data_IF_453854532754
#
_entry.id   IF_453854532754
#
_cell.length_a   1.000
_cell.length_b   1.000
_cell.length_c   1.000
_cell.angle_alpha   90.00
_cell.angle_beta   90.00
_cell.angle_gamma   90.00
#
_symmetry.space_group_name_H-M   'P 1'
#
loop_
_entity.id
_entity.type
_entity.pdbx_description
1 polymer ?
#
# COMPACT_ATOMS: atom_id res chain seq x y z
N UNK A 1 12.87 -27.07 4.29
CA UNK A 1 11.82 -27.15 4.70
C UNK A 1 10.56 -28.20 4.27
N UNK A 2 10.78 -29.25 4.81
CA UNK A 2 9.84 -30.29 3.90
C UNK A 2 8.19 -30.24 4.56
N UNK A 3 7.38 -29.93 3.92
CA UNK A 3 6.22 -29.67 4.18
C UNK A 3 5.32 -30.52 3.82
N UNK A 4 5.98 -31.81 2.86
CA UNK A 4 5.42 -33.32 2.59
C UNK A 4 5.00 -33.99 3.92
N UNK A 5 3.67 -34.98 3.64
CA UNK A 5 3.54 -36.20 4.45
C UNK A 5 4.91 -37.28 5.29
N UNK A 6 5.41 -37.27 4.27
CA UNK A 6 7.11 -37.77 4.84
C UNK A 6 7.75 -37.06 5.45
N UNK A 7 7.95 -35.31 5.77
CA UNK A 7 8.43 -35.04 6.67
C UNK A 7 8.73 -35.82 8.27
N UNK A 8 10.41 -36.09 8.57
CA UNK A 8 10.21 -36.57 9.91
C UNK A 8 9.57 -35.84 10.86
N UNK A 9 8.83 -36.64 11.94
CA UNK A 9 8.46 -36.06 13.21
C UNK A 9 9.74 -35.74 13.77
N UNK A 10 9.44 -34.54 14.51
CA UNK A 10 9.96 -33.77 15.22
C UNK A 10 9.43 -33.44 16.38
N UNK A 11 9.65 -33.35 17.81
CA UNK A 11 8.99 -32.80 18.70
C UNK A 11 9.86 -31.50 18.97
N UNK A 12 8.92 -30.28 19.41
CA UNK A 12 9.56 -29.22 19.37
C UNK A 12 8.34 -28.21 20.26
N UNK A 13 8.13 -29.05 21.30
CA UNK A 13 7.19 -28.94 22.80
C UNK A 13 5.70 -29.16 22.34
N UNK A 14 5.28 -29.50 21.31
CA UNK A 14 3.82 -30.28 20.78
C UNK A 14 3.68 -31.71 21.15
N UNK A 15 5.09 -32.55 21.47
CA UNK A 15 4.96 -33.68 21.07
C UNK A 15 5.56 -34.10 19.55
N UNK A 16 5.63 -35.31 19.32
CA UNK A 16 6.15 -35.48 17.87
C UNK A 16 5.73 -35.25 16.83
N UNK A 17 5.47 -34.11 16.15
CA UNK A 17 5.26 -33.82 14.87
C UNK A 17 5.64 -33.59 13.48
N UNK A 18 5.25 -33.71 12.39
CA UNK A 18 5.50 -33.04 11.04
C UNK A 18 5.06 -31.81 10.97
N UNK A 19 6.04 -31.22 10.19
CA UNK A 19 6.17 -29.73 9.87
C UNK A 19 4.81 -29.18 9.41
N UNK A 20 3.88 -29.64 8.99
CA UNK A 20 2.36 -29.06 8.09
C UNK A 20 1.50 -29.47 9.34
N UNK A 21 1.64 -30.13 10.55
CA UNK A 21 0.98 -30.55 11.80
C UNK A 21 1.82 -29.30 12.77
N UNK A 22 3.10 -29.08 13.12
CA UNK A 22 3.09 -28.29 13.72
C UNK A 22 3.04 -27.06 13.38
N UNK A 23 3.19 -26.51 12.41
CA UNK A 23 3.09 -24.82 11.73
C UNK A 23 1.68 -24.38 12.29
N UNK A 24 0.85 -24.90 11.91
CA UNK A 24 -0.39 -24.47 12.10
C UNK A 24 -1.20 -24.49 13.94
N UNK A 25 -0.69 -25.16 14.82
CA UNK A 25 -0.95 -25.55 16.01
C UNK A 25 -0.37 -23.97 16.87
N UNK A 26 1.39 -23.98 16.24
CA UNK A 26 2.15 -23.06 16.49
C UNK A 26 1.56 -21.27 16.09
N UNK A 27 0.68 -21.09 15.11
CA UNK A 27 0.37 -20.08 14.63
C UNK A 27 -1.06 -19.55 15.21
N UNK A 28 -1.62 -20.44 15.57
CA UNK A 28 -3.37 -20.27 16.41
C UNK A 28 -2.48 -19.95 18.00
N UNK A 29 -1.52 -20.94 18.89
CA UNK A 29 -1.01 -20.31 20.08
C UNK A 29 0.18 -19.47 20.07
N UNK A 30 0.44 -18.79 18.80
CA UNK A 30 1.31 -17.43 18.91
C UNK A 30 0.53 -16.39 18.28
N UNK A 31 -0.39 -16.83 17.37
CA UNK A 31 -1.22 -15.41 16.72
C UNK A 31 -2.87 -14.89 17.79
N UNK A 32 -3.12 -13.69 17.62
CA UNK A 32 -4.17 -13.70 18.53
C UNK A 32 -5.47 -13.25 17.35
N UNK A 33 -6.33 -14.38 17.02
CA UNK A 33 -7.02 -14.46 16.13
C UNK A 33 -8.32 -13.70 16.48
N UNK A 34 -8.14 -12.89 17.60
CA UNK A 34 -9.28 -12.21 17.85
C UNK A 34 -9.56 -10.62 16.93
N UNK A 35 -7.95 -10.02 16.82
CA UNK A 35 -7.52 -9.12 16.07
C UNK A 35 -7.25 -9.56 14.63
N UNK A 36 -6.73 -10.88 14.03
CA UNK A 36 -7.00 -10.89 12.88
C UNK A 36 -7.75 -12.04 12.15
N UNK A 37 -8.37 -11.27 11.20
CA UNK A 37 -9.42 -11.92 10.58
C UNK A 37 -8.93 -13.42 9.68
N UNK A 38 -7.73 -13.54 9.44
CA UNK A 38 -7.52 -14.93 8.80
C UNK A 38 -5.67 -14.70 8.71
N UNK A 39 -5.61 -15.56 7.83
CA UNK A 39 -3.82 -16.13 7.50
C UNK A 39 -3.67 -16.02 6.53
N UNK A 40 -2.35 -15.16 6.14
CA UNK A 40 -1.96 -14.86 4.87
C UNK A 40 -0.28 -15.22 4.61
N UNK A 41 -0.05 -16.84 3.68
CA UNK A 41 0.98 -17.14 3.29
C UNK A 41 1.82 -16.50 2.43
N UNK A 42 2.44 -15.55 2.74
CA UNK A 42 3.50 -15.27 1.39
C UNK A 42 3.77 -15.99 0.88
N UNK A 43 5.16 -16.53 0.49
CA UNK A 43 5.57 -18.34 -0.59
C UNK A 43 4.81 -19.14 -0.27
N UNK A 44 3.24 -19.61 -0.63
CA UNK A 44 3.15 -20.99 -1.02
C UNK A 44 3.67 -21.89 -1.82
N UNK A 45 4.31 -21.69 -3.13
CA UNK A 45 4.71 -22.11 -3.89
C UNK A 45 4.03 -23.44 -4.22
N UNK A 46 3.57 -23.37 -5.12
CA UNK A 46 2.65 -24.62 -6.24
C UNK A 46 3.41 -25.87 -6.04
N UNK A 47 4.81 -25.85 -5.98
CA UNK A 47 5.59 -27.41 -6.13
C UNK A 47 6.95 -26.95 -6.10
N UNK A 48 7.69 -27.37 -5.73
CA UNK A 48 8.98 -27.05 -5.32
C UNK A 48 9.71 -26.29 -6.70
N UNK A 49 10.49 -25.22 -6.54
CA UNK A 49 11.08 -24.17 -7.56
C UNK A 49 12.01 -25.10 -8.37
N UNK A 50 12.73 -24.91 -9.71
CA UNK A 50 13.69 -25.23 -10.54
C UNK A 50 13.77 -26.61 -10.60
N UNK A 51 14.94 -27.54 -11.17
CA UNK A 51 15.35 -28.34 -11.31
C UNK A 51 16.07 -29.20 -10.19
N UNK A 52 15.75 -28.04 -8.76
CA UNK A 52 16.11 -29.18 -7.41
C UNK A 52 15.50 -30.16 -7.02
N UNK A 53 13.86 -30.35 -7.65
CA UNK A 53 12.96 -31.29 -7.50
C UNK A 53 13.08 -32.56 -7.90
N UNK A 54 14.13 -32.91 -8.97
CA UNK A 54 14.21 -33.76 -9.22
C UNK A 54 15.61 -34.54 -8.46
N UNK A 55 16.27 -33.62 -7.99
CA UNK A 55 17.48 -34.30 -6.91
C UNK A 55 16.53 -34.26 -5.09
N UNK A 56 15.76 -33.93 -5.02
CA UNK A 56 15.06 -34.02 -3.67
C UNK A 56 14.88 -35.07 -3.27
N UNK A 57 15.36 -35.53 -2.28
CA UNK A 57 15.00 -37.13 -1.35
C UNK A 57 14.49 -35.81 -0.08
N UNK A 58 12.53 -36.38 0.12
CA UNK A 58 11.64 -35.79 1.09
C UNK A 58 11.66 -37.20 2.38
N UNK A 59 12.05 -38.36 1.58
CA UNK A 59 11.29 -39.22 2.72
C UNK A 59 13.15 -39.53 3.97
N UNK A 60 14.17 -39.29 3.05
CA UNK A 60 15.70 -39.30 4.03
C UNK A 60 16.44 -40.74 4.01
N UNK A 61 16.07 -41.63 2.81
CA UNK A 61 16.50 -42.13 2.57
C UNK A 61 18.00 -42.85 1.50
N UNK A 62 18.53 -41.00 1.40
CA UNK A 62 19.23 -40.86 0.67
C UNK A 62 19.14 -40.53 -0.91
N UNK A 63 18.29 -41.37 -1.30
CA UNK A 63 17.89 -41.28 -2.39
C UNK A 63 17.20 -40.58 -3.34
N UNK A 64 17.32 -40.06 -4.23
CA UNK A 64 16.28 -38.78 -4.84
C UNK A 64 14.80 -39.75 -5.34
N UNK A 65 13.30 -39.00 -4.73
CA UNK A 65 12.42 -39.40 -4.87
C UNK A 65 11.96 -39.50 -6.47
N UNK A 66 12.74 -38.30 -7.24
CA UNK A 66 11.92 -37.92 -8.53
C UNK A 66 10.83 -36.90 -8.41
N UNK A 67 10.60 -35.83 -9.31
CA UNK A 67 10.28 -34.75 -9.36
C UNK A 67 8.81 -34.86 -9.55
N UNK A 68 7.89 -35.93 -10.16
CA UNK A 68 6.62 -35.66 -10.12
C UNK A 68 6.03 -36.31 -8.79
N UNK A 69 7.19 -37.38 -7.91
CA UNK A 69 6.39 -37.72 -6.78
C UNK A 69 6.62 -36.85 -5.64
N UNK A 70 7.94 -35.97 -5.85
CA UNK A 70 8.40 -35.16 -4.64
C UNK A 70 6.52 -34.06 -4.51
N UNK A 71 6.66 -33.69 -6.24
CA UNK A 71 5.63 -32.57 -6.15
C UNK A 71 4.46 -32.90 -6.14
N UNK A 72 4.23 -34.00 -6.37
CA UNK A 72 2.31 -34.76 -5.67
C UNK A 72 3.01 -34.30 -4.01
N UNK A 73 3.71 -35.11 -3.86
CA UNK A 73 3.77 -35.07 -2.01
C UNK A 73 3.75 -33.85 -1.30
N UNK A 74 4.38 -32.60 -1.98
CA UNK A 74 4.54 -31.34 -1.58
C UNK A 74 2.94 -31.00 -1.57
N UNK A 75 2.19 -30.96 -2.68
CA UNK A 75 0.64 -30.69 -2.46
C UNK A 75 -0.13 -31.44 -1.67
N UNK A 76 0.22 -32.71 -1.67
CA UNK A 76 -0.94 -33.03 -0.36
C UNK A 76 -0.18 -32.80 0.96
N UNK A 77 0.77 -32.17 1.11
CA UNK A 77 1.74 -31.53 2.53
C UNK A 77 1.38 -30.20 3.06
N UNK A 78 0.60 -29.65 1.37
CA UNK A 78 -0.01 -28.58 1.95
C UNK A 78 -1.21 -28.68 1.64
N UNK A 79 -2.09 -29.25 1.22
CA UNK A 79 -3.53 -29.97 1.62
C UNK A 79 -3.42 -29.82 3.14
N UNK A 80 -2.51 -31.09 3.87
CA UNK A 80 -2.52 -31.43 5.37
C UNK A 80 -2.60 -29.85 6.07
N UNK A 81 -1.64 -29.02 5.39
CA UNK A 81 -1.26 -27.99 6.64
C UNK A 81 -2.86 -27.68 6.20
N UNK A 82 -3.61 -26.44 5.29
CA UNK A 82 -4.63 -26.14 5.36
C UNK A 82 -5.79 -26.68 6.45
N UNK A 83 -5.95 -28.04 6.00
CA UNK A 83 -6.55 -28.87 6.69
C UNK A 83 -6.76 -28.87 8.40
N UNK A 84 -5.29 -28.73 8.69
CA UNK A 84 -4.99 -29.09 9.71
C UNK A 84 -5.13 -27.69 10.84
N UNK A 85 -4.57 -26.31 10.03
CA UNK A 85 -5.31 -24.80 10.34
C UNK A 85 -6.46 -25.05 10.58
N UNK A 86 -7.69 -25.35 9.50
CA UNK A 86 -9.05 -24.82 9.67
C UNK A 86 -9.48 -25.86 10.81
N UNK A 87 -8.86 -26.64 11.24
CA UNK A 87 -9.41 -28.09 12.27
C UNK A 87 -8.92 -26.78 13.72
N UNK A 88 -8.21 -25.68 13.65
CA UNK A 88 -8.00 -25.36 15.07
C UNK A 88 -8.55 -23.46 14.54
N UNK A 89 -9.04 -23.41 13.82
CA UNK A 89 -9.36 -21.82 13.47
C UNK A 89 -10.43 -21.80 11.92
N UNK A 90 -11.87 -21.41 12.57
CA UNK A 90 -12.86 -21.00 11.16
C UNK A 90 -12.28 -19.92 10.38
N UNK A 91 -11.28 -18.95 10.62
CA UNK A 91 -10.92 -17.71 9.63
C UNK A 91 -10.42 -17.92 8.47
N UNK A 92 -10.56 -17.39 7.28
CA UNK A 92 -10.03 -17.81 6.21
C UNK A 92 -8.27 -17.70 5.74
N UNK A 93 -7.85 -18.13 5.02
CA UNK A 93 -6.43 -18.75 4.76
C UNK A 93 -6.27 -18.35 3.07
N UNK A 94 -5.66 -17.45 2.76
CA UNK A 94 -4.99 -17.06 1.69
C UNK A 94 -3.24 -16.89 1.70
N UNK A 95 -2.72 -17.07 0.53
CA UNK A 95 -1.68 -17.47 0.20
C UNK A 95 -1.51 -16.21 -1.06
N UNK A 96 0.44 -15.72 -1.47
CA UNK A 96 0.73 -15.38 -2.84
C UNK A 96 0.73 -16.09 -3.64
N UNK A 97 0.34 -15.90 -4.73
CA UNK A 97 0.29 -16.54 -5.93
C UNK A 97 0.28 -18.21 -5.80
N UNK A 98 -0.60 -18.51 -5.39
CA UNK A 98 -0.95 -20.25 -4.66
C UNK A 98 -2.26 -20.59 -5.77
N UNK A 99 -2.78 -20.36 -6.98
CA UNK A 99 -3.67 -20.79 -7.71
C UNK A 99 -4.31 -21.91 -7.08
N UNK A 100 -4.53 -21.88 -5.83
CA UNK A 100 -5.42 -23.16 -5.78
C UNK A 100 -6.65 -23.18 -4.45
N UNK A 101 -7.69 -24.39 -5.08
CA UNK A 101 -9.14 -24.18 -5.06
C UNK A 101 -9.77 -24.47 -3.45
N UNK A 102 -8.59 -25.17 -2.75
CA UNK A 102 -8.24 -25.40 -1.46
C UNK A 102 -8.35 -24.45 -0.30
N UNK A 103 -7.71 -23.26 -0.85
CA UNK A 103 -7.52 -21.89 -0.43
C UNK A 103 -8.92 -21.00 -0.11
N UNK A 104 -8.83 -19.82 0.32
CA UNK A 104 -9.60 -18.43 0.74
C UNK A 104 -9.01 -17.84 -0.38
N UNK A 105 -7.98 -17.95 -0.67
CA UNK A 105 -7.69 -16.16 -1.59
C UNK A 105 -6.06 -16.37 -2.31
N UNK A 106 -5.78 -15.54 -3.17
CA UNK A 106 -4.56 -15.38 -3.78
C UNK A 106 -3.95 -14.18 -4.15
N UNK A 107 -3.11 -14.15 -3.36
CA UNK A 107 -2.25 -12.56 -3.71
C UNK A 107 -1.88 -12.72 -5.30
N UNK A 108 -1.55 -11.44 -6.13
CA UNK A 108 -1.05 -11.11 -7.42
C UNK A 108 -0.30 -9.89 -7.48
N UNK A 109 1.18 -10.82 -7.28
CA UNK A 109 2.31 -10.01 -7.67
C UNK A 109 2.38 -9.21 -8.57
N UNK A 110 2.89 -8.32 -9.00
CA UNK A 110 2.73 -7.23 -10.62
C UNK A 110 1.62 -6.88 -11.49
N UNK A 111 0.44 -6.78 -10.56
CA UNK A 111 -0.86 -6.72 -10.88
C UNK A 111 -0.89 -5.57 -12.19
N UNK A 112 -1.85 -5.90 -12.85
CA UNK A 112 -2.53 -6.75 -13.87
C UNK A 112 -1.62 -7.62 -14.90
N UNK A 113 0.00 -6.99 -14.64
CA UNK A 113 1.41 -7.29 -15.37
C UNK A 113 1.53 -7.02 -17.29
N UNK A 114 2.12 -7.31 -17.48
CA UNK A 114 2.09 -6.75 -18.88
C UNK A 114 0.85 -7.67 -20.23
N UNK A 115 0.18 -8.66 -19.53
CA UNK A 115 -0.86 -9.48 -19.62
C UNK A 115 -2.55 -9.13 -18.94
N UNK A 116 -2.64 -7.65 -18.76
CA UNK A 116 -3.99 -7.77 -18.30
C UNK A 116 -4.84 -8.03 -18.40
N UNK A 117 -5.67 -8.38 -19.68
CA UNK A 117 -6.52 -9.31 -20.12
C UNK A 117 -6.83 -10.74 -19.19
N UNK A 118 -5.34 -11.58 -19.31
CA UNK A 118 -5.18 -12.85 -18.64
C UNK A 118 -5.31 -12.61 -17.05
N UNK A 119 -4.81 -11.69 -16.52
CA UNK A 119 -4.87 -11.54 -15.26
C UNK A 119 -6.15 -11.68 -14.97
N UNK A 120 -6.92 -10.42 -15.47
CA UNK A 120 -8.31 -10.68 -14.78
C UNK A 120 -9.25 -11.84 -14.80
N UNK A 121 -8.91 -12.44 -16.26
CA UNK A 121 -9.58 -13.82 -16.63
C UNK A 121 -9.54 -14.87 -15.25
N UNK A 122 -7.72 -14.83 -14.74
CA UNK A 122 -7.57 -15.49 -13.80
C UNK A 122 -7.74 -15.19 -12.75
N UNK A 123 -7.69 -14.08 -12.46
CA UNK A 123 -8.60 -14.02 -10.73
C UNK A 123 -10.17 -14.43 -10.70
N UNK A 124 -10.74 -14.13 -11.71
CA UNK A 124 -11.98 -14.48 -11.89
C UNK A 124 -12.26 -15.96 -11.68
N UNK A 125 -11.38 -16.58 -12.40
CA UNK A 125 -11.65 -17.95 -11.94
C UNK A 125 -10.93 -18.56 -10.56
N UNK A 126 -10.10 -18.25 -10.17
CA UNK A 126 -9.65 -18.25 -8.50
C UNK A 126 -10.58 -17.84 -7.44
N UNK A 127 -11.32 -16.86 -7.71
CA UNK A 127 -12.49 -16.30 -7.15
C UNK A 127 -13.71 -17.28 -7.04
N UNK A 128 -14.01 -17.99 -8.50
CA UNK A 128 -14.66 -19.20 -8.21
C UNK A 128 -14.85 -20.48 -7.52
N UNK A 129 -13.52 -21.05 -7.90
CA UNK A 129 -13.10 -22.24 -7.28
C UNK A 129 -12.18 -22.20 -5.70
N UNK A 130 -12.08 -20.39 -5.45
CA UNK A 130 -11.63 -20.82 -3.81
C UNK A 130 -12.70 -20.70 -2.86
N UNK A 131 -12.56 -20.99 -1.55
CA UNK A 131 -13.22 -21.33 -0.28
C UNK A 131 -13.87 -20.08 -0.11
N UNK A 132 -15.08 -20.00 0.07
CA UNK A 132 -16.07 -18.59 0.52
C UNK A 132 -15.32 -18.33 2.30
N UNK A 133 -14.86 -16.75 2.59
CA UNK A 133 -15.29 -15.66 1.57
C UNK A 133 -14.16 -15.94 0.51
N UNK A 134 -14.17 -15.46 -0.83
CA UNK A 134 -12.89 -15.57 -1.42
C UNK A 134 -12.35 -14.36 -1.03
N UNK A 135 -10.86 -14.30 -1.29
CA UNK A 135 -9.84 -12.76 -0.93
C UNK A 135 -8.93 -12.80 -2.23
N UNK A 136 -8.85 -11.61 -3.09
CA UNK A 136 -8.27 -11.54 -3.58
C UNK A 136 -7.25 -10.70 -3.33
N UNK A 137 -6.33 -10.41 -3.46
CA UNK A 137 -4.87 -9.14 -3.38
C UNK A 137 -4.41 -9.00 -4.40
N UNK A 138 -4.14 -8.11 -4.95
CA UNK A 138 -3.45 -7.08 -5.77
C UNK A 138 -2.26 -6.09 -5.99
N UNK A 139 -0.99 -6.33 -6.05
CA UNK A 139 -0.07 -5.47 -5.71
C UNK A 139 0.50 -4.70 -7.24
N UNK A 140 -0.12 -3.39 -7.34
CA UNK A 140 0.74 -2.80 -8.62
C UNK A 140 1.88 -2.67 -8.41
N UNK A 141 2.37 -2.52 -9.92
CA UNK A 141 3.97 -2.54 -10.69
C UNK A 141 4.16 -0.86 -10.32
N UNK A 142 5.20 -0.56 -9.60
CA UNK A 142 5.19 0.92 -9.58
C UNK A 142 6.99 0.90 -9.87
N UNK A 143 7.34 -0.10 -9.86
CA UNK A 143 9.08 0.36 -10.21
C UNK A 143 9.99 0.85 -11.16
N UNK A 144 9.25 1.34 -12.39
CA UNK A 144 10.07 1.52 -13.65
C UNK A 144 9.91 2.62 -13.75
N UNK A 145 9.42 4.03 -13.72
CA UNK A 145 8.91 5.20 -14.30
C UNK A 145 8.33 5.94 -13.14
N UNK A 146 8.68 6.23 -11.59
CA UNK A 146 7.97 6.96 -11.17
C UNK A 146 6.62 6.66 -10.65
N UNK A 147 6.02 7.73 -9.56
CA UNK A 147 5.03 7.19 -9.42
C UNK A 147 3.69 7.78 -10.46
N UNK A 148 3.23 6.78 -11.10
CA UNK A 148 2.32 7.19 -12.05
C UNK A 148 1.33 7.31 -11.38
N UNK A 149 0.16 8.64 -11.58
CA UNK A 149 -1.30 8.31 -11.31
C UNK A 149 -2.31 8.90 -13.07
N UNK A 150 -1.52 8.78 -14.00
CA UNK A 150 -2.13 8.00 -15.27
C UNK A 150 -2.68 7.03 -15.21
N UNK A 151 -3.01 7.07 -16.81
CA UNK A 151 -3.61 6.16 -17.02
C UNK A 151 -3.17 4.81 -16.64
N UNK A 152 -2.08 3.89 -16.28
CA UNK A 152 -0.98 3.10 -15.72
C UNK A 152 -1.83 2.54 -14.60
N UNK A 153 -1.96 3.55 -13.63
CA UNK A 153 -2.40 3.44 -12.08
C UNK A 153 -3.66 3.31 -11.84
N UNK A 154 -4.80 4.24 -12.92
CA UNK A 154 -5.92 4.06 -13.40
C UNK A 154 -6.19 2.52 -13.48
N UNK A 155 -5.50 1.63 -14.53
CA UNK A 155 -6.30 0.76 -15.03
C UNK A 155 -5.36 -0.54 -13.78
N UNK A 156 -5.19 -0.28 -13.93
CA UNK A 156 -4.21 -1.25 -12.37
C UNK A 156 -5.45 -1.45 -10.83
N UNK A 157 -5.73 0.13 -10.74
CA UNK A 157 -6.72 -0.37 -9.61
C UNK A 157 -7.92 -0.40 -10.37
N UNK A 158 -8.82 0.02 -11.44
CA UNK A 158 -10.07 -0.30 -11.89
C UNK A 158 -10.08 -1.74 -11.89
N UNK A 159 -8.72 -2.35 -13.04
CA UNK A 159 -8.66 -3.35 -13.00
C UNK A 159 -9.25 -4.59 -11.84
N UNK A 160 -8.35 -4.55 -10.68
CA UNK A 160 -8.45 -5.05 -9.40
C UNK A 160 -9.66 -4.66 -8.76
N UNK A 161 -10.47 -3.67 -8.67
CA UNK A 161 -11.91 -3.43 -8.16
C UNK A 161 -12.86 -4.27 -9.11
N UNK A 162 -12.56 -4.23 -9.96
CA UNK A 162 -13.56 -4.93 -11.05
C UNK A 162 -13.72 -6.80 -10.47
N UNK A 163 -12.36 -7.32 -10.21
CA UNK A 163 -12.39 -8.05 -9.89
C UNK A 163 -12.55 -8.16 -8.59
N UNK A 164 -12.84 -7.46 -8.00
CA UNK A 164 -13.23 -7.28 -5.85
C UNK A 164 -11.64 -7.96 -5.22
N UNK A 165 -10.52 -7.25 -5.58
CA UNK A 165 -9.47 -7.34 -5.26
C UNK A 165 -9.18 -5.96 -4.13
N UNK A 166 -8.25 -6.84 -2.91
CA UNK A 166 -7.66 -5.49 -2.09
C UNK A 166 -6.78 -5.30 -3.04
N UNK A 167 -6.43 -3.88 -3.10
CA UNK A 167 -5.39 -3.11 -3.88
C UNK A 167 -4.43 -2.27 -2.83
N UNK A 168 -3.13 -2.70 -3.48
CA UNK A 168 -2.11 -2.14 -2.96
C UNK A 168 -1.24 -1.44 -4.33
N UNK A 169 -0.63 -0.40 -3.91
CA UNK A 169 0.55 0.17 -4.84
C UNK A 169 1.81 0.89 -4.27
N UNK A 170 3.11 -0.12 -4.33
CA UNK A 170 3.84 -0.13 -3.82
C UNK A 170 5.22 0.14 -4.90
N UNK A 171 6.36 0.30 -4.44
CA UNK A 171 7.61 0.24 -5.33
C UNK A 171 7.56 -1.13 -6.02
N UNK A 172 6.58 -2.22 -5.66
CA UNK A 172 7.11 -3.63 -6.32
C UNK A 172 7.75 -4.56 -6.02
N UNK A 173 8.47 -4.84 -7.05
CA UNK A 173 9.43 -6.34 -6.89
C UNK A 173 10.84 -5.70 -5.91
N UNK A 174 11.16 -4.55 -5.78
CA UNK A 174 12.75 -4.10 -4.54
C UNK A 174 12.34 -4.94 -3.33
N UNK A 175 11.30 -4.21 -2.65
CA UNK A 175 11.24 -4.45 -1.44
C UNK A 175 9.95 -3.81 -0.41
N UNK A 176 8.98 -3.55 -1.55
CA UNK A 176 7.88 -3.25 -0.72
C UNK A 176 7.60 -2.61 0.84
N UNK A 177 8.36 -1.40 0.56
CA UNK A 177 8.94 -0.58 1.44
C UNK A 177 7.92 0.80 1.97
N UNK A 178 7.15 1.23 0.93
CA UNK A 178 6.35 2.33 0.92
C UNK A 178 4.91 2.21 0.05
N UNK A 179 4.08 2.14 0.25
CA UNK A 179 2.90 2.25 -0.49
C UNK A 179 2.57 4.03 -0.71
N UNK A 180 2.22 3.89 -2.31
CA UNK A 180 1.50 5.12 -2.94
C UNK A 180 0.27 5.29 -2.45
N UNK A 181 0.01 6.27 -1.96
CA UNK A 181 -1.60 7.27 -1.71
C UNK A 181 -1.95 7.59 -2.81
N UNK A 182 -3.56 6.99 -3.53
CA UNK A 182 -4.23 7.67 -4.40
C UNK A 182 -5.22 8.29 -3.98
N UNK A 183 -5.59 9.55 -4.46
CA UNK A 183 -6.98 10.37 -4.20
C UNK A 183 -8.41 8.91 -4.44
N UNK A 184 -8.39 8.45 -5.34
CA UNK A 184 -9.30 7.30 -5.40
C UNK A 184 -9.27 6.23 -4.12
N UNK A 185 -8.24 6.32 -3.38
CA UNK A 185 -8.35 5.52 -2.46
C UNK A 185 -9.36 5.68 -1.18
N UNK A 186 -9.70 7.12 -0.80
CA UNK A 186 -10.80 7.80 -0.25
C UNK A 186 -11.78 7.86 -0.62
N UNK A 187 -11.88 7.29 -1.62
CA UNK A 187 -13.73 6.75 -2.13
C UNK A 187 -14.39 5.75 -1.70
N UNK A 188 -15.74 6.14 -1.02
CA UNK A 188 -16.86 5.54 -0.29
C UNK A 188 -17.64 5.08 -1.64
N UNK A 189 -17.50 3.83 -2.33
CA UNK A 189 -18.24 3.31 -3.57
C UNK A 189 -19.54 2.88 -2.51
N UNK A 190 -19.87 2.19 -1.61
CA UNK A 190 -20.88 1.60 -0.47
C UNK A 190 -20.39 0.09 -1.47
N UNK A 191 -21.25 -0.64 -0.86
CA UNK A 191 -21.60 -2.43 -1.74
C UNK A 191 -21.49 -2.29 -3.19
N UNK A 192 -21.10 -3.35 -3.70
CA UNK A 192 -21.64 -3.57 -5.08
C UNK A 192 -23.09 -3.78 -5.12
N UNK A 193 -23.63 -3.24 -6.46
CA UNK A 193 -25.24 -3.67 -6.51
C UNK A 193 -25.72 -4.90 -6.32
N UNK A 194 -27.05 -5.30 -5.32
CA UNK A 194 -27.65 -6.16 -5.11
C UNK A 194 -27.88 -6.83 -6.75
N UNK A 195 -27.83 -8.31 -6.45
CA UNK A 195 -27.86 -9.71 -7.78
C UNK A 195 -26.61 -9.06 -8.68
N UNK A 196 -27.03 -9.90 -9.80
CA UNK A 196 -26.25 -9.70 -10.82
C UNK A 196 -25.88 -8.07 -11.19
N UNK A 197 -26.53 -7.07 -11.16
CA UNK A 197 -26.68 -5.56 -11.21
C UNK A 197 -24.91 -4.96 -10.48
N UNK A 198 -24.31 -5.89 -9.26
CA UNK A 198 -23.04 -5.81 -8.92
C UNK A 198 -22.16 -6.18 -9.24
N UNK A 199 -22.71 -7.56 -10.20
CA UNK A 199 -21.56 -8.09 -11.24
C UNK A 199 -20.80 -7.33 -11.79
N UNK A 200 -19.29 -7.82 -12.22
CA UNK A 200 -18.70 -7.41 -13.36
C UNK A 200 -19.34 -7.69 -14.54
N UNK A 201 -19.50 -6.58 -15.24
CA UNK A 201 -19.94 -6.83 -16.44
C UNK A 201 -19.06 -6.77 -17.83
N UNK A 202 -18.84 -6.97 -19.23
CA UNK A 202 -18.49 -6.33 -20.01
C UNK A 202 -19.54 -4.94 -20.52
N UNK A 203 -19.22 -3.95 -21.02
CA UNK A 203 -19.71 -2.96 -22.07
C UNK A 203 -19.04 -3.73 -23.55
N UNK A 204 -18.51 -3.81 -23.47
CA UNK A 204 -17.65 -4.64 -24.95
C UNK A 204 -16.50 -5.41 -24.42
N UNK A 205 -16.30 -6.75 -25.33
CA UNK A 205 -15.00 -7.61 -25.30
C UNK A 205 -13.83 -6.48 -24.61
N UNK A 206 -13.49 -6.73 -23.45
CA UNK A 206 -12.30 -6.38 -22.57
C UNK A 206 -12.38 -4.99 -21.78
N UNK A 207 -13.39 -4.51 -22.10
CA UNK A 207 -13.68 -3.26 -21.41
C UNK A 207 -14.94 -3.53 -20.32
N UNK A 208 -14.64 -3.18 -18.97
CA UNK A 208 -15.15 -3.92 -17.91
C UNK A 208 -16.00 -2.53 -17.09
N UNK A 209 -16.83 -2.64 -16.46
CA UNK A 209 -18.19 -2.13 -15.35
C UNK A 209 -18.02 -2.86 -14.21
N UNK A 210 -18.25 -2.89 -13.18
CA UNK A 210 -18.37 -2.68 -12.41
C UNK A 210 -19.65 -1.69 -11.19
N UNK A 211 -20.68 -2.26 -10.93
CA UNK A 211 -21.52 -1.06 -10.16
C UNK A 211 -21.95 -1.05 -8.85
N UNK A 212 -21.47 -0.21 -7.92
CA UNK A 212 -21.54 0.05 -6.57
C UNK A 212 -22.70 0.90 -6.37
N UNK A 213 -23.41 1.04 -4.74
CA UNK A 213 -24.48 2.22 -4.33
C UNK A 213 -23.99 3.63 -4.37
N UNK A 214 -22.81 3.59 -3.95
CA UNK A 214 -22.41 5.34 -4.78
C UNK A 214 -21.94 5.65 -6.24
N UNK A 215 -21.49 4.40 -6.82
CA UNK A 215 -20.83 4.87 -8.02
C UNK A 215 -20.83 3.88 -8.84
N UNK A 216 -19.47 3.68 -9.83
CA UNK A 216 -19.44 2.58 -10.75
C UNK A 216 -17.81 2.74 -10.99
N UNK A 217 -16.62 1.50 -11.25
CA UNK A 217 -15.47 1.65 -12.02
C UNK A 217 -16.04 0.69 -13.20
N UNK A 218 -15.10 1.39 -13.81
CA UNK A 218 -14.63 1.13 -15.40
C UNK A 218 -13.49 0.73 -15.67
N UNK A 219 -12.84 -0.44 -16.31
CA UNK A 219 -11.43 -0.20 -16.72
C UNK A 219 -11.64 -0.69 -18.07
N UNK A 220 -10.82 -0.69 -18.80
CA UNK A 220 -10.33 -0.59 -20.13
C UNK A 220 -9.17 -1.69 -20.29
N UNK A 221 -9.10 -2.79 -20.23
CA UNK A 221 -7.86 -3.89 -20.72
C UNK A 221 -8.04 -3.96 -22.23
N UNK A 222 -8.83 -3.37 -22.77
CA UNK A 222 -8.71 -3.88 -24.45
C UNK A 222 -7.19 -3.81 -24.93
N UNK A 223 -6.58 -2.86 -24.69
CA UNK A 223 -5.14 -2.67 -25.36
C UNK A 223 -5.54 -1.60 -26.59
N UNK A 224 -6.78 -1.05 -26.77
CA UNK A 224 -7.35 0.00 -27.38
C UNK A 224 -8.00 1.26 -27.01
N UNK A 225 -8.02 2.31 -27.74
CA UNK A 225 -8.34 3.58 -27.19
C UNK A 225 -10.21 2.68 -27.71
N UNK A 226 -11.03 3.78 -26.41
CA UNK A 226 -12.50 3.67 -26.56
C UNK A 226 -13.11 5.15 -26.39
N UNK A 227 -14.01 5.56 -26.48
CA UNK A 227 -14.86 6.38 -26.12
C UNK A 227 -16.19 6.09 -25.33
N UNK A 228 -15.98 6.00 -23.86
CA UNK A 228 -17.65 5.58 -23.55
C UNK A 228 -18.26 6.96 -23.25
N UNK A 229 -19.50 6.80 -23.35
CA UNK A 229 -20.62 7.69 -22.88
C UNK A 229 -21.37 7.49 -21.89
N UNK A 230 -22.22 8.34 -21.21
CA UNK A 230 -23.18 8.13 -19.58
C UNK A 230 -24.42 6.92 -20.20
N UNK A 231 -24.55 7.55 -21.82
CA UNK A 231 -26.19 6.72 -22.03
C UNK A 231 -25.42 4.84 -22.54
N UNK A 232 -24.24 4.46 -22.35
CA UNK A 232 -23.70 3.36 -22.10
C UNK A 232 -23.67 2.15 -20.61
N UNK A 233 -24.06 3.33 -19.46
CA UNK A 233 -24.10 2.71 -18.67
C UNK A 233 -25.16 2.76 -17.96
N UNK A 234 -25.60 2.42 -16.33
CA UNK A 234 -26.54 1.62 -16.16
C UNK A 234 -27.95 2.70 -15.92
N UNK A 235 -27.58 4.25 -16.41
CA UNK A 235 -28.78 4.68 -16.70
C UNK A 235 -28.59 6.06 -15.36
N UNK A 236 -28.11 5.93 -14.57
CA UNK A 236 -27.56 6.78 -13.36
C UNK A 236 -26.33 7.83 -14.19
N UNK A 237 -26.64 9.03 -13.10
CA UNK A 237 -25.61 10.09 -13.67
C UNK A 237 -24.73 9.86 -12.75
N UNK A 238 -23.86 10.39 -12.71
CA UNK A 238 -22.11 10.31 -12.39
C UNK A 238 -22.10 11.55 -12.48
N UNK A 239 -20.57 11.49 -11.90
CA UNK A 239 -19.44 12.76 -11.72
C UNK A 239 -18.39 12.30 -11.35
N UNK A 240 -17.35 12.62 -12.26
CA UNK A 240 -16.00 12.70 -12.15
C UNK A 240 -15.67 12.68 -10.54
N UNK A 241 -14.99 12.56 -9.68
CA UNK A 241 -14.44 13.08 -7.81
C UNK A 241 -13.65 14.48 -8.81
N UNK A 242 -13.37 15.53 -7.71
CA UNK A 242 -12.38 16.51 -7.56
C UNK A 242 -11.49 16.11 -7.39
N UNK A 243 -10.13 15.41 -7.55
CA UNK A 243 -8.94 15.34 -7.41
C UNK A 243 -7.82 16.35 -7.37
N UNK A 244 -6.65 16.21 -6.77
CA UNK A 244 -5.59 16.88 -6.42
C UNK A 244 -4.29 16.20 -7.33
N UNK A 245 -4.19 15.27 -7.09
CA UNK A 245 -3.42 13.97 -7.78
C UNK A 245 -3.37 14.78 -10.05
N UNK A 246 -4.69 14.40 -10.31
CA UNK A 246 -4.39 14.54 -11.69
C UNK A 246 -5.91 15.52 -11.43
N UNK A 247 -6.28 16.65 -11.43
CA UNK A 247 -6.83 17.64 -11.79
C UNK A 247 -7.72 17.69 -13.10
N UNK A 248 -7.28 17.70 -14.22
CA UNK A 248 -7.38 17.80 -15.49
C UNK A 248 -8.69 16.66 -15.65
N UNK A 249 -8.35 15.27 -15.24
CA UNK A 249 -8.53 14.36 -15.30
C UNK A 249 -9.86 13.82 -14.32
N UNK A 250 -9.67 14.27 -13.17
CA UNK A 250 -10.33 14.33 -11.91
C UNK A 250 -11.23 15.88 -11.70
N UNK A 251 -11.95 16.10 -12.52
CA UNK A 251 -12.16 17.69 -12.69
C UNK A 251 -13.59 18.00 -11.51
N UNK A 252 -14.41 17.11 -11.21
CA UNK A 252 -15.24 17.13 -10.02
C UNK A 252 -16.71 17.28 -11.51
N UNK A 253 -16.50 16.95 -12.61
CA UNK A 253 -17.48 17.69 -13.22
C UNK A 253 -18.42 16.41 -13.63
N UNK A 254 -19.71 16.70 -13.83
CA UNK A 254 -20.79 15.70 -14.55
C UNK A 254 -19.90 14.96 -15.88
N UNK A 255 -20.41 13.63 -15.38
CA UNK A 255 -19.59 12.82 -16.51
C UNK A 255 -21.10 12.62 -17.43
N UNK A 256 -20.32 12.98 -18.59
CA UNK A 256 -20.79 12.82 -20.34
C UNK A 256 -20.59 11.94 -21.03
N UNK A 257 -18.86 11.84 -21.10
CA UNK A 257 -18.38 10.55 -21.77
C UNK A 257 -16.66 10.94 -21.90
N UNK A 258 -15.99 9.77 -21.42
CA UNK A 258 -14.43 9.85 -21.56
C UNK A 258 -14.17 8.91 -22.41
N UNK A 259 -12.75 9.52 -23.19
CA UNK A 259 -11.91 8.56 -24.05
C UNK A 259 -10.63 8.29 -23.26
N UNK A 260 -11.11 6.92 -23.44
CA UNK A 260 -9.69 6.11 -23.06
C UNK A 260 -8.49 5.72 -23.73
N UNK A 261 -7.41 5.77 -23.82
CA UNK A 261 -6.49 5.03 -24.07
C UNK A 261 -6.25 3.51 -24.10
N UNK A 262 -5.61 3.06 -24.75
CA UNK A 262 -5.83 1.48 -23.95
C UNK A 262 -4.97 1.09 -23.15
N UNK A 263 -5.65 0.33 -21.98
CA UNK A 263 -4.80 0.45 -20.83
C UNK A 263 -5.06 1.50 -19.98
N UNK A 264 -6.58 1.74 -19.30
CA UNK A 264 -7.03 2.97 -18.46
C UNK A 264 -7.69 2.77 -18.37
N UNK A 265 -8.51 3.63 -17.10
CA UNK A 265 -9.79 3.26 -16.49
C UNK A 265 -10.14 4.22 -15.82
N UNK A 266 -11.70 4.61 -15.04
CA UNK A 266 -12.20 5.68 -14.33
C UNK A 266 -12.97 5.03 -13.24
N UNK A 267 -12.98 5.86 -11.98
CA UNK A 267 -13.85 5.91 -11.01
C UNK A 267 -14.89 6.72 -11.11
N UNK A 268 -16.09 6.80 -11.16
CA UNK A 268 -17.25 7.54 -11.19
C UNK A 268 -18.13 7.63 -10.30
N UNK A 269 -18.43 8.63 -9.49
CA UNK A 269 -19.83 8.73 -8.68
C UNK A 269 -20.69 9.36 -8.34
N UNK A 270 -22.15 8.88 -8.07
CA UNK A 270 -23.37 9.32 -8.41
C UNK A 270 -24.04 10.65 -7.94
N UNK A 271 -22.84 10.96 -7.07
CA UNK A 271 -22.90 12.76 -6.69
C UNK A 271 -21.56 13.11 -6.83
N UNK A 272 -21.44 14.56 -6.81
CA UNK A 272 -20.32 15.34 -6.61
C UNK A 272 -19.64 15.27 -5.42
N UNK A 273 -18.37 14.63 -5.41
CA UNK A 273 -17.69 14.29 -4.40
C UNK A 273 -16.27 14.93 -4.23
N UNK A 274 -15.24 15.32 -3.61
CA UNK A 274 -13.88 15.72 -3.36
C UNK A 274 -13.26 14.47 -2.78
N UNK A 275 -12.45 13.99 -2.99
CA UNK A 275 -11.36 13.31 -2.38
C UNK A 275 -10.06 13.67 -2.85
N UNK A 276 -9.15 13.88 -1.40
CA UNK A 276 -8.05 15.07 -1.53
C UNK A 276 -6.84 13.69 -0.69
N UNK A 277 -6.18 12.74 -1.05
CA UNK A 277 -4.81 12.62 -0.32
C UNK A 277 -4.28 13.67 0.37
N UNK A 278 -3.71 13.33 1.55
CA UNK A 278 -2.70 14.38 1.79
C UNK A 278 -1.68 14.39 1.15
N UNK A 279 -0.62 15.83 1.17
CA UNK A 279 0.53 15.61 0.19
C UNK A 279 1.51 15.62 1.32
N UNK A 280 2.18 14.97 0.87
CA UNK A 280 3.72 14.68 2.08
C UNK A 280 5.02 15.39 1.37
N UNK A 281 6.07 15.87 1.79
CA UNK A 281 7.46 15.69 1.57
C UNK A 281 8.45 15.28 2.49
N UNK A 282 9.51 14.34 1.83
CA UNK A 282 9.99 14.05 2.99
C UNK A 282 11.60 13.98 2.52
N UNK A 283 12.75 14.16 3.17
CA UNK A 283 14.13 14.07 2.92
C UNK A 283 14.36 13.42 1.81
N UNK A 284 13.95 12.51 1.35
CA UNK A 284 13.90 11.67 -0.31
C UNK A 284 12.81 11.40 -1.12
N UNK A 285 12.85 11.56 -2.29
CA UNK A 285 12.16 10.76 -3.48
C UNK A 285 11.75 9.54 -3.00
N UNK A 286 12.40 8.64 -2.84
CA UNK A 286 12.27 7.54 -2.14
C UNK A 286 12.09 6.82 -0.82
N UNK A 287 11.57 7.92 -0.42
CA UNK A 287 11.12 7.67 1.16
C UNK A 287 9.33 7.92 1.21
N UNK A 288 8.03 7.73 0.83
CA UNK A 288 7.07 8.53 0.85
C UNK A 288 7.24 9.90 0.66
N UNK A 289 7.86 10.62 -0.19
CA UNK A 289 7.48 11.74 -0.97
C UNK A 289 6.26 11.63 -1.81
N UNK A 290 4.72 12.09 -1.77
CA UNK A 290 4.18 12.10 -2.04
C UNK A 290 4.01 11.85 -3.85
N UNK A 291 3.32 11.37 -4.27
CA UNK A 291 3.53 11.54 -6.11
C UNK A 291 3.46 12.98 -6.33
N UNK A 292 4.29 12.64 -7.87
CA UNK A 292 4.16 14.50 -8.55
C UNK A 292 4.48 15.35 -7.97
N UNK A 293 4.85 15.46 -6.35
CA UNK A 293 6.06 16.01 -5.52
C UNK A 293 7.97 15.70 -5.68
N UNK A 294 8.40 17.18 -5.48
CA UNK A 294 10.05 16.94 -5.01
C UNK A 294 10.19 16.67 -3.55
N UNK A 295 11.11 15.86 -2.90
CA UNK A 295 11.61 16.16 -1.92
C UNK A 295 12.00 17.54 -1.32
N UNK A 296 12.11 17.54 0.12
CA UNK A 296 12.58 18.90 0.47
C UNK A 296 14.26 19.34 -0.16
N UNK A 297 14.64 19.99 -0.04
CA UNK A 297 15.78 21.03 -0.59
C UNK A 297 16.34 21.70 0.94
N UNK A 298 17.40 21.29 1.10
CA UNK A 298 18.74 21.81 2.03
C UNK A 298 19.77 22.51 1.26
N UNK A 299 19.90 23.49 2.31
CA UNK A 299 21.04 24.99 2.24
C UNK A 299 21.19 24.45 3.59
N UNK A 300 23.19 24.65 3.20
CA UNK A 300 24.07 24.60 4.60
C UNK A 300 24.64 22.98 4.54
N UNK A 301 24.58 22.66 6.10
CA UNK A 301 25.11 21.11 6.81
C UNK A 301 23.73 20.56 6.57
N UNK A 302 23.30 19.47 6.05
CA UNK A 302 22.69 18.32 6.30
C UNK A 302 23.39 17.17 6.15
N UNK A 303 23.11 16.02 7.30
CA UNK A 303 23.18 14.89 7.02
C UNK A 303 22.19 14.02 7.23
N UNK A 304 22.06 12.70 6.12
CA UNK A 304 21.10 12.25 6.39
C UNK A 304 21.40 10.67 6.76
N UNK A 305 20.50 10.71 8.00
CA UNK A 305 20.34 9.41 8.68
C UNK A 305 20.36 8.04 7.60
N UNK A 306 21.13 7.68 7.50
CA UNK A 306 20.95 6.57 7.10
C UNK A 306 19.87 4.97 8.08
N UNK A 307 19.00 4.25 7.91
CA UNK A 307 18.92 2.75 8.01
C UNK A 307 20.05 1.84 8.09
N UNK A 308 20.50 1.07 9.12
CA UNK A 308 21.28 0.21 9.80
C UNK A 308 21.39 -1.33 9.58
N UNK A 309 20.95 -2.35 9.05
CA UNK A 309 20.61 -3.23 9.97
C UNK A 309 21.13 -3.81 11.57
N UNK A 310 20.41 -3.80 12.22
CA UNK A 310 20.34 -4.43 13.64
C UNK A 310 20.82 -2.52 14.31
N UNK A 311 20.24 -1.53 13.62
CA UNK A 311 20.12 -0.11 15.15
C UNK A 311 19.15 0.31 15.17
N UNK A 312 18.96 0.35 16.63
CA UNK A 312 17.36 1.09 17.01
C UNK A 312 17.09 2.31 16.73
N UNK A 313 18.40 3.02 16.18
CA UNK A 313 17.91 4.68 15.48
C UNK A 313 16.86 4.50 14.13
N UNK A 314 16.37 6.01 14.43
CA UNK A 314 14.93 6.08 13.47
C UNK A 314 13.42 5.10 13.76
N UNK A 315 13.53 4.97 14.63
CA UNK A 315 12.41 4.33 14.98
C UNK A 315 10.87 4.92 15.21
N UNK A 316 11.19 6.49 15.20
CA UNK A 316 10.36 7.61 15.76
C UNK A 316 10.30 8.14 14.11
N UNK A 317 11.06 7.91 13.21
CA UNK A 317 11.06 8.56 11.78
C UNK A 317 9.70 8.12 10.98
N UNK A 318 9.54 9.31 10.31
CA UNK A 318 8.24 9.06 9.21
C UNK A 318 8.80 8.07 8.41
N UNK A 319 9.47 7.92 7.71
CA UNK A 319 10.09 6.93 6.67
C UNK A 319 10.41 5.90 7.60
N UNK A 320 10.06 4.50 7.08
CA UNK A 320 10.21 3.57 8.01
C UNK A 320 11.82 2.84 7.41
N UNK A 321 12.60 2.17 8.44
CA UNK A 321 13.68 1.30 7.84
C UNK A 321 13.60 0.42 6.89
N UNK A 322 14.44 0.68 5.65
CA UNK A 322 14.08 -0.33 4.42
C UNK A 322 14.92 -1.39 4.22
N UNK A 323 14.83 -2.16 4.47
CA UNK A 323 15.17 -3.54 3.87
C UNK A 323 15.71 -4.03 2.61
N UNK A 324 16.40 -5.03 2.34
CA UNK A 324 17.04 -5.26 0.97
C UNK A 324 17.13 -4.36 -0.64
N UNK A 325 18.00 -3.94 -1.28
CA UNK A 325 18.56 -3.65 -2.40
C UNK A 325 18.39 -2.31 -2.08
N UNK A 326 18.20 -1.16 -1.54
CA UNK A 326 18.83 0.14 -1.72
C UNK A 326 19.15 0.96 -0.18
N UNK A 327 20.26 1.89 -0.32
CA UNK A 327 19.94 2.69 1.28
C UNK A 327 18.59 3.39 1.11
N UNK A 328 18.16 3.22 2.66
CA UNK A 328 16.95 4.20 3.37
C UNK A 328 17.62 5.19 3.78
N UNK A 329 17.01 6.94 3.49
CA UNK A 329 17.28 7.46 4.49
C UNK A 329 16.45 8.28 5.58
N UNK A 330 16.56 7.96 6.37
CA UNK A 330 15.32 7.89 7.60
C UNK A 330 14.69 9.58 7.49
N UNK A 331 16.02 10.37 7.84
CA UNK A 331 15.35 11.70 7.98
C UNK A 331 17.17 12.60 7.89
N UNK A 332 17.04 13.92 7.47
CA UNK A 332 17.99 14.51 7.77
C UNK A 332 18.78 15.18 9.08
N UNK A 333 20.09 15.44 9.48
CA UNK A 333 19.82 16.11 10.58
C UNK A 333 20.68 17.71 10.21
N UNK A 334 20.60 18.50 11.02
CA UNK A 334 21.76 19.52 11.21
C UNK A 334 22.70 19.78 12.85
N UNK A 335 23.15 19.95 13.04
CA UNK A 335 24.17 20.50 14.22
C UNK A 335 24.44 22.45 13.79
N UNK A 336 23.97 22.71 12.80
CA UNK A 336 24.33 24.60 13.04
C UNK A 336 23.42 24.71 11.95
N UNK A 337 23.46 25.93 11.50
CA UNK A 337 22.99 26.77 10.67
C UNK A 337 22.74 26.07 9.43
N UNK A 338 21.44 25.73 8.82
CA UNK A 338 21.18 25.62 7.94
C UNK A 338 19.36 25.64 7.68
N UNK A 339 19.03 25.71 6.14
CA UNK A 339 17.47 25.29 6.07
C UNK A 339 17.31 24.34 5.38
N UNK A 340 15.33 23.47 5.44
CA UNK A 340 15.25 22.83 4.66
C UNK A 340 13.49 23.24 4.22
N UNK A 341 14.00 23.34 3.11
CA UNK A 341 12.71 23.97 2.33
C UNK A 341 12.12 23.16 1.33
N UNK A 342 10.56 22.65 2.32
CA UNK A 342 9.78 21.96 1.84
C UNK A 342 8.82 22.75 0.75
N UNK A 343 8.30 22.42 -0.31
CA UNK A 343 7.56 23.08 -1.76
C UNK A 343 6.52 22.00 -2.22
N UNK A 344 5.46 21.77 -1.41
CA UNK A 344 4.43 20.98 -2.12
C UNK A 344 4.09 21.95 -3.37
N UNK A 345 3.47 21.37 -4.64
CA UNK A 345 2.68 21.98 -5.56
C UNK A 345 1.63 21.27 -5.29
N UNK A 346 0.55 22.16 -5.03
CA UNK A 346 -0.75 22.31 -5.02
C UNK A 346 -1.38 22.53 -6.36
N UNK A 347 -2.15 21.81 -6.52
CA UNK A 347 -3.54 21.32 -7.77
C UNK A 347 -5.02 21.78 -7.48
N UNK A 348 -4.78 22.06 -6.25
CA UNK A 348 -6.15 22.43 -5.97
C UNK A 348 -6.10 24.07 -4.53
N UNK A 349 -6.64 24.69 -4.95
CA UNK A 349 -6.37 26.00 -3.71
C UNK A 349 -7.16 26.05 -2.84
N UNK A 350 -6.84 26.19 -1.55
CA UNK A 350 -7.80 26.04 -0.32
C UNK A 350 -7.10 26.11 0.89
N UNK A 351 -8.06 25.91 1.76
CA UNK A 351 -7.08 25.51 3.25
C UNK A 351 -6.32 23.82 3.27
N UNK A 352 -5.64 24.28 3.98
CA UNK A 352 -4.46 23.25 4.34
C UNK A 352 -4.18 23.32 5.75
N UNK A 353 -4.55 21.78 6.23
CA UNK A 353 -4.01 22.00 7.79
C UNK A 353 -2.32 21.13 7.76
N UNK A 354 -1.37 21.86 7.85
CA UNK A 354 -0.33 21.36 7.88
C UNK A 354 0.62 20.95 9.49
N UNK A 355 1.02 19.76 8.95
CA UNK A 355 1.90 18.92 10.02
C UNK A 355 3.18 18.60 9.65
N UNK A 356 4.10 18.83 10.71
CA UNK A 356 5.41 18.45 11.19
C UNK A 356 5.54 16.92 11.94
N UNK A 357 6.64 16.17 11.00
CA UNK A 357 7.18 15.02 11.42
C UNK A 357 8.36 15.18 11.82
N UNK A 358 8.97 14.74 13.14
CA UNK A 358 10.64 14.70 13.26
C UNK A 358 10.74 13.25 14.52
N UNK A 359 11.94 13.22 13.85
CA UNK A 359 12.51 11.72 14.79
C UNK A 359 13.72 12.22 15.98
N UNK A 360 12.96 11.41 17.44
CA UNK A 360 13.99 11.31 18.39
C UNK A 360 15.39 11.35 17.99
N UNK A 361 15.77 12.40 17.55
CA UNK A 361 17.45 12.44 17.62
C UNK A 361 18.23 11.86 18.99
N UNK A 362 17.88 11.64 20.11
CA UNK A 362 18.37 10.89 21.06
C UNK A 362 18.42 9.69 21.28
N UNK A 363 18.04 9.01 20.28
CA UNK A 363 18.45 7.58 20.14
C UNK A 363 19.47 7.46 19.09
N UNK A 364 20.55 8.43 18.53
CA UNK A 364 21.52 8.27 17.86
C UNK A 364 22.56 9.34 18.82
N UNK A 365 22.04 9.82 20.11
CA UNK A 365 22.78 10.25 21.33
C UNK A 365 23.13 11.50 20.77
N UNK A 366 22.16 12.19 20.24
CA UNK A 366 22.33 13.80 19.92
C UNK A 366 21.41 14.59 20.80
N UNK A 367 21.60 16.01 21.08
CA UNK A 367 21.00 16.90 21.45
C UNK A 367 19.44 17.45 20.53
N UNK A 368 18.31 17.16 20.89
CA UNK A 368 17.14 18.05 19.95
C UNK A 368 17.58 19.43 20.15
N UNK A 369 16.95 19.89 19.19
CA UNK A 369 16.64 21.72 19.54
C UNK A 369 14.98 21.78 19.90
N UNK A 370 15.13 23.21 20.92
CA UNK A 370 13.62 22.98 20.88
C UNK A 370 12.88 24.37 20.75
N UNK A 371 14.36 25.07 19.75
CA UNK A 371 13.67 26.43 19.10
C UNK A 371 13.79 26.19 17.71
N UNK A 372 13.51 25.37 16.91
CA UNK A 372 13.64 25.12 15.51
C UNK A 372 12.33 26.24 15.08
N UNK A 373 12.27 26.84 14.34
CA UNK A 373 11.63 27.97 13.48
C UNK A 373 11.45 27.21 11.98
N UNK A 374 9.81 27.04 11.83
CA UNK A 374 9.61 27.34 10.71
C UNK A 374 8.50 28.04 10.45
N UNK A 375 9.04 28.27 8.65
CA UNK A 375 8.61 29.87 8.16
C UNK A 375 7.33 29.10 7.53
N UNK A 376 6.24 29.30 7.44
CA UNK A 376 5.24 28.89 6.43
C UNK A 376 5.11 30.39 5.23
N UNK A 377 5.25 29.83 4.12
CA UNK A 377 4.58 31.43 3.17
C UNK A 377 3.51 30.40 2.73
N UNK A 378 2.38 31.33 2.69
CA UNK A 378 0.84 30.98 2.82
C UNK A 378 -0.05 31.87 1.42
N UNK A 379 -0.96 31.88 1.02
CA UNK A 379 -1.51 32.79 0.14
C UNK A 379 -2.14 34.84 0.77
N UNK A 380 -2.26 34.22 2.46
CA UNK A 380 -2.37 34.95 3.46
C UNK A 380 -1.00 35.60 3.72
N UNK A 381 0.15 35.48 3.33
CA UNK A 381 1.43 35.96 3.67
C UNK A 381 2.42 34.41 4.41
N UNK A 382 3.33 35.45 5.05
CA UNK A 382 3.85 34.73 5.99
C UNK A 382 4.02 34.45 7.49
N UNK A 383 4.09 33.30 7.93
CA UNK A 383 3.60 33.11 9.57
C UNK A 383 5.19 32.12 9.64
N UNK A 384 5.10 32.26 11.47
CA UNK A 384 7.00 31.55 11.45
C UNK A 384 6.15 31.22 12.75
N UNK A 385 6.08 29.51 13.14
CA UNK A 385 6.06 28.56 14.24
C UNK A 385 7.22 28.09 14.89
N UNK A 386 7.70 28.23 15.85
CA UNK A 386 8.53 27.50 17.06
C UNK A 386 7.86 26.02 17.16
N UNK A 387 8.98 25.60 17.01
CA UNK A 387 9.11 23.99 17.51
C UNK A 387 10.09 23.28 18.48
N UNK A 388 9.44 22.82 18.87
CA UNK A 388 10.70 21.96 20.39
C UNK A 388 10.58 20.29 19.82
N UNK A 389 11.70 20.32 19.14
CA UNK A 389 11.85 18.58 19.14
C UNK A 389 12.15 18.01 20.01
N UNK A 390 12.65 18.38 21.03
CA UNK A 390 12.99 17.95 22.42
C UNK A 390 11.53 16.65 22.98
N UNK A 391 10.16 16.74 21.97
CA UNK A 391 9.25 16.59 22.67
C UNK A 391 8.30 16.13 21.50
N UNK A 392 7.38 15.38 21.23
CA UNK A 392 5.98 14.90 20.47
C UNK A 392 7.09 14.39 19.18
N UNK A 393 8.13 13.77 19.25
CA UNK A 393 8.87 12.97 18.10
C UNK A 393 7.70 11.87 17.73
N UNK A 394 7.72 11.30 16.66
CA UNK A 394 7.67 10.27 16.23
C UNK A 394 5.75 10.32 15.78
N UNK A 395 5.55 11.12 15.59
CA UNK A 395 4.11 11.37 15.28
C UNK A 395 3.71 13.22 14.65
N UNK A 396 2.72 13.00 14.02
CA UNK A 396 2.16 14.18 13.00
C UNK A 396 1.75 15.23 14.20
N UNK A 397 2.87 16.56 14.30
CA UNK A 397 2.38 17.81 15.13
C UNK A 397 1.85 19.04 14.78
N UNK A 398 0.61 19.27 14.61
CA UNK A 398 -0.23 20.21 13.59
C UNK A 398 0.31 21.63 13.87
N UNK A 399 0.38 22.06 12.86
CA UNK A 399 1.67 23.56 12.79
C UNK A 399 0.53 24.69 12.17
N UNK A 400 -0.82 24.66 11.91
CA UNK A 400 -1.78 25.17 12.31
C UNK A 400 -2.98 24.83 10.75
N UNK A 401 -3.83 25.67 10.17
CA UNK A 401 -4.55 25.76 8.71
C UNK A 401 -4.31 27.00 8.40
N UNK A 402 -3.66 27.31 6.99
CA UNK A 402 -3.29 28.14 6.28
C UNK A 402 -4.07 27.81 4.85
N UNK A 403 -4.56 29.04 4.31
CA UNK A 403 -5.26 28.96 2.63
C UNK A 403 -3.75 28.85 1.93
N UNK A 404 -3.65 28.04 0.61
CA UNK A 404 -2.78 28.31 -0.44
C UNK A 404 -3.37 28.15 -1.46
N UNK A 405 -3.05 29.02 -2.63
CA UNK A 405 -2.92 29.31 -3.75
C UNK A 405 -2.81 28.06 -4.46
N UNK A 406 -3.23 27.82 -5.81
CA UNK A 406 -2.40 26.41 -6.61
C UNK A 406 -1.60 26.89 -7.41
N UNK A 407 -0.65 26.15 -7.41
CA UNK A 407 0.71 26.27 -7.60
C UNK A 407 1.73 26.06 -6.72
N UNK A 408 2.85 26.13 -6.81
CA UNK A 408 3.95 25.97 -6.28
C UNK A 408 4.62 27.02 -5.21
N UNK A 409 3.92 28.37 -5.11
CA UNK A 409 4.65 29.63 -4.37
C UNK A 409 4.29 29.21 -2.63
N UNK A 410 3.68 28.54 -2.54
CA UNK A 410 2.91 27.94 -1.06
C UNK A 410 4.59 27.15 -0.99
N UNK A 411 5.01 27.72 0.24
CA UNK A 411 6.23 26.64 0.88
C UNK A 411 6.22 26.88 2.49
N UNK A 412 7.22 25.84 3.21
CA UNK A 412 7.41 25.87 4.69
C UNK A 412 9.07 25.71 4.36
N UNK A 413 9.70 26.82 5.10
CA UNK A 413 11.25 27.00 5.51
C UNK A 413 11.37 26.60 6.84
N UNK A 414 11.85 25.13 7.24
CA UNK A 414 12.64 25.03 8.34
C UNK A 414 13.97 25.55 8.46
N UNK A 415 14.21 26.34 9.79
CA UNK A 415 15.40 27.52 10.09
C UNK A 415 16.18 26.63 11.53
N UNK A 416 17.32 25.58 11.03
CA UNK A 416 18.10 24.73 12.26
C UNK A 416 19.06 26.10 12.82
N UNK A 417 18.83 26.31 13.99
CA UNK A 417 19.81 27.00 15.12
C UNK A 417 20.96 26.52 15.27
N UNK A 418 22.08 26.94 15.73
CA UNK A 418 23.50 26.12 16.28
C UNK A 418 23.28 26.09 17.75
N UNK A 419 24.39 24.99 18.04
CA UNK A 419 24.60 24.49 19.88
C UNK A 419 23.71 23.14 19.62
N UNK A 420 22.66 22.43 19.07
CA UNK A 420 21.97 21.77 19.52
C UNK A 420 21.51 20.85 18.15
N UNK A 421 20.83 19.17 17.56
CA UNK A 421 20.53 18.52 16.86
C UNK A 421 19.42 19.01 16.41
N UNK A 422 18.97 19.67 14.83
CA UNK A 422 17.80 19.81 14.45
C UNK A 422 17.18 18.76 13.64
N UNK A 423 16.35 18.03 13.36
CA UNK A 423 15.86 16.76 12.94
C UNK A 423 14.84 17.69 11.70
N UNK A 424 15.34 17.36 10.40
CA UNK A 424 14.25 17.06 9.07
C UNK A 424 14.04 15.65 8.34
N UNK A 425 12.47 15.94 8.69
CA UNK A 425 11.65 14.09 8.38
C UNK A 425 10.72 14.56 7.21
N UNK A 426 10.11 14.81 7.94
CA UNK A 426 8.64 15.35 6.78
C UNK A 426 7.51 16.18 6.99
N UNK A 427 6.90 16.91 6.28
CA UNK A 427 5.87 17.45 6.16
C UNK A 427 4.64 17.34 5.20
N UNK A 428 3.27 17.09 6.23
CA UNK A 428 2.27 16.75 5.24
C UNK A 428 1.16 18.14 5.27
N UNK A 429 0.24 18.13 4.50
CA UNK A 429 -0.62 19.30 4.14
C UNK A 429 -1.74 18.18 3.55
N UNK A 430 -2.85 18.36 4.51
CA UNK A 430 -4.36 17.79 4.60
C UNK A 430 -5.18 18.50 4.48
N UNK A 431 -5.68 18.81 3.44
CA UNK A 431 -6.98 19.75 2.95
C UNK A 431 -7.86 20.02 3.93
N UNK A 432 -8.53 20.56 4.47
CA UNK A 432 -9.24 21.25 5.16
C UNK A 432 -10.42 21.64 4.39
N UNK A 433 -11.34 21.07 4.25
CA UNK A 433 -12.80 21.03 3.71
C UNK A 433 -13.65 20.19 4.32
N UNK A 434 -14.64 20.79 4.61
CA UNK A 434 -15.45 19.62 5.15
C UNK A 434 -16.25 19.13 4.53
N UNK A 435 -16.38 19.33 3.17
CA UNK A 435 -17.04 18.22 1.85
C UNK A 435 -16.24 17.37 1.89
N UNK A 436 -15.00 17.40 2.04
CA UNK A 436 -14.09 16.32 1.35
C UNK A 436 -14.15 14.93 2.50
N UNK A 437 -14.35 13.76 1.17
CA UNK A 437 -14.52 12.60 2.00
C UNK A 437 -13.59 12.35 2.58
N UNK A 438 -13.28 11.55 3.61
CA UNK A 438 -11.97 10.77 4.33
C UNK A 438 -12.87 9.55 4.43
N UNK A 439 -11.99 8.70 3.92
CA UNK A 439 -12.46 6.92 4.04
C UNK A 439 -11.97 6.73 5.03
N UNK A 440 -10.99 7.01 5.52
CA UNK A 440 -10.86 6.10 7.25
C UNK A 440 -10.53 7.37 8.33
N UNK A 441 -11.04 8.01 8.76
CA UNK A 441 -10.69 8.70 10.13
C UNK A 441 -11.01 8.17 11.77
N UNK A 442 -10.74 6.88 11.58
CA UNK A 442 -10.70 5.79 12.58
C UNK A 442 -9.47 4.67 12.10
N UNK A 443 -8.22 5.32 12.20
CA UNK A 443 -7.68 4.00 11.91
C UNK A 443 -7.54 2.43 12.48
N UNK A 444 -7.18 1.44 12.46
CA UNK A 444 -6.91 0.29 12.93
C UNK A 444 -6.45 0.33 14.61
N UNK A 445 -6.82 0.34 15.62
CA UNK A 445 -6.18 0.14 16.90
C UNK A 445 -5.04 -0.33 16.81
N UNK A 446 -3.45 -0.12 17.15
CA UNK A 446 -2.38 -0.68 16.90
C UNK A 446 -2.48 -2.20 17.32
N UNK A 447 -2.26 -3.21 16.71
CA UNK A 447 -1.60 -4.49 17.29
C UNK A 447 -1.39 -4.20 19.03
N UNK A 448 -1.87 -4.99 19.46
CA UNK A 448 -1.77 -4.82 20.82
C UNK A 448 -0.85 -6.20 21.12
N UNK A 449 -0.20 -6.38 22.40
CA UNK A 449 0.43 -7.97 22.48
C UNK A 449 1.49 -8.50 21.42
N UNK A 450 1.74 -7.83 20.24
CA UNK A 450 2.68 -8.82 19.47
C UNK A 450 4.08 -8.81 20.31
N UNK A 451 4.48 -10.30 20.44
CA UNK A 451 5.26 -10.92 20.92
C UNK A 451 6.43 -10.86 19.87
N UNK A 452 6.96 -9.83 19.84
CA UNK A 452 8.28 -10.36 19.15
C UNK A 452 9.15 -11.13 19.94
N UNK A 453 9.25 -12.55 19.44
CA UNK A 453 10.25 -13.45 19.83
C UNK A 453 11.58 -12.73 19.54
N UNK A 454 12.37 -11.90 20.37
CA UNK A 454 14.01 -11.89 19.50
C UNK A 454 14.30 -12.99 19.97
N UNK A 455 14.88 -13.70 18.93
CA UNK A 455 15.92 -14.75 18.98
C UNK A 455 17.63 -13.82 19.25
#
# INVERSE_FOLDING_TARGET
MNITNECPRVDNGYGPQRFNEFLPQHLVDNTDYNYFDGTFFDYWGKQIWGSKVDYTDINNDYVSDGGSYVNQKWREGNETLVNNLRALNSKPIAAHESDNDYLNGNGFEFWPDLDKKRRMVNAFKIQQKSKQPAIIFAEGYGYEKGPDFGPKWRVDFTSSQIVGAFFGHDEGTAAHRFTFIHDEYEADLGHPLSGSAGDAQQIIPDLWVRYFEKGAIISNVTGSSYTLNNSQLDGRQYWRFKGGQDPAFNDGQKFTSVSFDGYDGIMLLTEPTTLMTPIIIDNVSKNMTSPGQSPVNYSGTWEQIRWVWNVQIGKSSYGLGVTWGNEGYLYAISHQQGEASYRPKFNVAGKYEIYEWHADVREAGQTPCDNVKLVITSAEGTAEKTVDQSVNSGQWNSLGVYNFDEGSAGNIVLKAPDGCTTCSDAIRFVYDDPNVQIADRTPPNPPRNIKVNSN
#
